data_IF_847084362483
#
_entry.id   IF_847084362483
#
_cell.length_a   1.000
_cell.length_b   1.000
_cell.length_c   1.000
_cell.angle_alpha   90.00
_cell.angle_beta   90.00
_cell.angle_gamma   90.00
#
_symmetry.space_group_name_H-M   'P 1'
#
loop_
_entity.id
_entity.type
_entity.pdbx_description
1 polymer ?
#
# COMPACT_ATOMS: atom_id res chain seq x y z
N UNK A 1 22.90 8.96 -13.03
CA UNK A 1 21.28 9.45 -12.12
C UNK A 1 21.14 7.80 -11.85
N UNK A 2 21.13 7.52 -10.44
CA UNK A 2 20.26 6.52 -9.72
C UNK A 2 18.85 5.72 -10.73
N UNK A 3 18.67 4.59 -10.37
CA UNK A 3 17.25 4.33 -10.92
C UNK A 3 16.76 3.37 -9.53
N UNK A 4 15.60 3.53 -10.66
CA UNK A 4 14.34 2.89 -9.45
C UNK A 4 13.31 2.08 -10.52
N UNK A 5 12.60 0.98 -10.18
CA UNK A 5 11.82 0.15 -10.71
C UNK A 5 10.91 -0.05 -9.36
N UNK A 6 9.72 0.00 -9.83
CA UNK A 6 8.32 0.33 -8.95
C UNK A 6 7.36 -0.73 -9.46
N UNK A 7 7.31 -1.72 -9.13
CA UNK A 7 6.24 -2.74 -9.85
C UNK A 7 4.82 -2.17 -9.35
N UNK A 8 3.68 -2.15 -9.71
CA UNK A 8 2.27 -1.74 -9.38
C UNK A 8 2.45 -0.20 -8.99
N UNK A 9 3.34 0.26 -9.82
CA UNK A 9 3.84 1.85 -10.03
C UNK A 9 2.44 2.25 -10.09
N UNK A 10 1.40 2.27 -11.40
CA UNK A 10 0.31 2.63 -11.61
C UNK A 10 -1.01 2.88 -10.58
N UNK A 11 -0.78 2.18 -9.69
CA UNK A 11 -1.75 1.68 -8.33
C UNK A 11 -1.59 2.93 -7.17
N UNK A 12 -2.22 2.81 -6.30
CA UNK A 12 -2.48 3.87 -5.58
C UNK A 12 -1.17 4.23 -4.77
N UNK A 13 -0.97 3.11 -3.99
CA UNK A 13 0.71 3.92 -3.13
C UNK A 13 1.57 3.54 -4.05
N UNK A 14 1.89 3.08 -4.96
CA UNK A 14 3.23 2.74 -6.16
C UNK A 14 3.13 4.47 -6.76
N UNK A 15 1.89 4.70 -7.34
CA UNK A 15 2.15 6.21 -8.33
C UNK A 15 2.79 7.37 -7.14
N UNK A 16 2.60 7.15 -5.95
CA UNK A 16 3.04 8.01 -5.21
C UNK A 16 4.28 8.25 -4.63
N UNK A 17 4.93 6.70 -4.85
CA UNK A 17 6.66 6.14 -4.14
C UNK A 17 7.36 6.89 -5.71
N UNK A 18 6.53 6.51 -7.03
CA UNK A 18 7.32 6.58 -8.51
C UNK A 18 7.67 8.36 -8.49
N UNK A 19 6.14 8.74 -8.15
CA UNK A 19 6.52 10.86 -7.90
C UNK A 19 7.79 10.96 -7.28
N UNK A 20 7.70 10.34 -5.97
CA UNK A 20 8.44 10.43 -5.11
C UNK A 20 10.23 10.18 -5.35
N UNK A 21 10.21 9.05 -6.08
CA UNK A 21 11.75 8.68 -6.68
C UNK A 21 11.91 9.88 -8.44
N UNK A 22 11.62 9.88 -8.52
CA UNK A 22 11.31 11.45 -9.57
C UNK A 22 11.63 12.43 -8.86
N UNK A 23 10.81 13.16 -8.12
CA UNK A 23 11.12 13.89 -7.51
C UNK A 23 12.67 14.12 -6.60
N UNK A 24 13.06 12.97 -6.73
CA UNK A 24 14.63 12.49 -5.67
C UNK A 24 15.82 12.94 -6.88
N UNK A 25 15.46 12.79 -7.86
CA UNK A 25 16.10 12.51 -9.51
C UNK A 25 16.79 11.89 -9.73
N UNK A 26 15.49 10.16 -9.35
CA UNK A 26 16.13 9.07 -10.00
C UNK A 26 15.63 8.79 -11.55
N UNK A 27 16.19 8.13 -12.28
CA UNK A 27 15.09 7.56 -13.30
C UNK A 27 14.23 6.60 -12.69
N UNK A 28 12.90 6.57 -13.22
CA UNK A 28 12.12 5.72 -12.93
C UNK A 28 11.53 5.14 -13.81
N UNK A 29 11.37 3.28 -13.88
CA UNK A 29 10.28 2.60 -14.42
C UNK A 29 9.55 1.65 -13.68
N UNK A 30 7.89 1.65 -14.04
CA UNK A 30 7.17 1.10 -13.53
C UNK A 30 6.77 -0.20 -14.47
N UNK A 31 7.12 -0.95 -13.69
CA UNK A 31 5.94 -2.66 -14.26
C UNK A 31 4.58 -2.89 -13.30
N UNK A 32 3.69 -2.64 -14.36
CA UNK A 32 2.01 -2.88 -14.03
C UNK A 32 1.46 -3.61 -14.64
N UNK A 33 0.23 -4.10 -14.77
CA UNK A 33 -0.38 -5.13 -15.71
C UNK A 33 -1.61 -4.39 -15.87
N UNK A 34 -1.73 -3.26 -14.82
CA UNK A 34 -2.89 -2.34 -15.22
C UNK A 34 -3.83 -2.70 -14.89
N UNK A 35 -4.42 -4.43 -13.87
CA UNK A 35 -5.40 -5.05 -13.57
C UNK A 35 -6.22 -3.98 -12.50
N UNK A 36 -5.27 -3.44 -12.28
CA UNK A 36 -6.69 -2.43 -10.79
C UNK A 36 -5.65 -0.91 -11.30
N UNK A 37 -4.22 -0.87 -11.27
CA UNK A 37 -3.43 0.09 -11.89
C UNK A 37 -4.04 1.02 -12.80
N UNK A 38 -3.87 2.20 -12.87
CA UNK A 38 -4.52 3.22 -13.81
C UNK A 38 -3.33 3.76 -14.64
N UNK A 39 -3.48 3.80 -15.87
CA UNK A 39 -2.30 5.03 -16.64
C UNK A 39 -1.92 6.32 -16.55
N UNK A 40 -3.30 6.55 -16.07
CA UNK A 40 -3.77 8.28 -15.31
C UNK A 40 -2.64 8.48 -14.44
N UNK A 41 -2.26 7.60 -13.68
CA UNK A 41 -1.38 7.70 -12.68
C UNK A 41 0.05 7.75 -12.65
N UNK A 42 0.05 7.32 -13.86
CA UNK A 42 1.97 6.93 -14.67
C UNK A 42 2.53 8.53 -14.83
N UNK A 43 3.03 8.89 -14.42
CA UNK A 43 4.05 10.12 -14.49
C UNK A 43 4.88 9.79 -15.82
N UNK A 44 4.81 11.17 -16.59
CA UNK A 44 4.98 10.88 -17.85
C UNK A 44 6.64 10.90 -18.16
N UNK A 45 6.89 11.15 -17.11
CA UNK A 45 8.37 11.27 -17.06
C UNK A 45 9.02 9.84 -16.39
N UNK A 46 8.39 9.01 -16.25
CA UNK A 46 8.28 6.78 -15.79
C UNK A 46 8.00 6.28 -16.76
N UNK A 47 8.98 5.35 -17.49
CA UNK A 47 8.44 4.41 -18.15
C UNK A 47 7.79 3.29 -17.82
N UNK A 48 6.90 3.30 -18.31
CA UNK A 48 5.88 2.21 -18.06
C UNK A 48 5.86 0.86 -18.89
N UNK A 49 6.22 -0.10 -18.16
CA UNK A 49 6.16 -1.64 -19.07
C UNK A 49 4.77 -2.22 -18.40
N UNK A 50 3.99 -2.51 -19.08
CA UNK A 50 2.90 -2.79 -19.18
C UNK A 50 2.67 -4.47 -19.22
N UNK A 51 3.07 -5.39 -18.13
CA UNK A 51 3.28 -6.93 -18.02
C UNK A 51 2.68 -7.09 -16.60
N UNK A 52 3.13 -8.84 -16.33
CA UNK A 52 2.17 -9.66 -15.04
C UNK A 52 3.75 -9.52 -14.33
N UNK A 53 4.05 -9.38 -12.89
CA UNK A 53 5.21 -10.19 -12.04
C UNK A 53 5.59 -11.32 -12.41
N UNK A 54 4.27 -12.29 -12.72
CA UNK A 54 4.84 -13.44 -12.77
C UNK A 54 5.38 -13.83 -14.10
N UNK A 55 5.38 -12.98 -14.97
CA UNK A 55 5.70 -13.26 -16.60
C UNK A 55 7.56 -13.50 -16.48
N UNK A 56 7.75 -14.04 -17.70
CA UNK A 56 9.13 -13.80 -18.20
C UNK A 56 10.00 -12.85 -18.49
N UNK A 57 8.86 -11.79 -18.60
CA UNK A 57 9.62 -10.38 -19.15
C UNK A 57 9.62 -9.42 -18.06
N UNK A 58 8.72 -9.54 -17.51
CA UNK A 58 9.36 -9.18 -15.89
C UNK A 58 10.57 -9.48 -15.24
N UNK A 59 10.62 -11.48 -15.37
CA UNK A 59 12.33 -11.41 -15.11
C UNK A 59 13.62 -10.90 -15.47
N UNK A 60 12.72 -11.09 -17.10
CA UNK A 60 14.01 -10.36 -18.05
C UNK A 60 14.49 -8.93 -17.41
N UNK A 61 13.31 -8.00 -17.28
CA UNK A 61 13.29 -6.93 -17.22
C UNK A 61 14.19 -6.41 -15.80
N UNK A 62 14.53 -7.28 -14.81
CA UNK A 62 14.61 -7.02 -13.57
C UNK A 62 16.34 -8.15 -13.88
N UNK A 63 16.56 -9.08 -14.79
CA UNK A 63 17.74 -9.46 -14.55
C UNK A 63 18.88 -8.75 -15.57
N UNK A 64 18.05 -7.93 -16.70
CA UNK A 64 19.32 -7.26 -17.91
C UNK A 64 19.37 -5.47 -17.27
N UNK A 65 18.39 -5.43 -16.85
CA UNK A 65 18.50 -3.62 -15.84
C UNK A 65 19.16 -3.52 -14.26
N UNK A 66 20.31 -2.85 -14.39
CA UNK A 66 20.87 -2.95 -13.40
C UNK A 66 20.23 -1.92 -12.19
N UNK A 67 18.99 -2.02 -11.58
CA UNK A 67 18.30 -0.73 -11.17
C UNK A 67 19.24 -0.64 -9.70
N UNK A 68 19.31 0.45 -8.60
CA UNK A 68 19.91 0.73 -7.28
C UNK A 68 18.80 0.09 -6.47
N UNK A 69 17.53 0.94 -6.55
CA UNK A 69 16.28 0.32 -5.81
C UNK A 69 14.93 -0.25 -6.72
N UNK A 70 14.88 -1.41 -6.06
CA UNK A 70 13.66 -2.09 -6.74
C UNK A 70 11.99 -1.95 -5.28
N UNK A 71 10.76 -1.60 -5.82
CA UNK A 71 10.21 -1.30 -4.89
C UNK A 71 8.62 -1.90 -5.36
N UNK A 72 8.70 -3.08 -4.82
CA UNK A 72 7.70 -4.26 -5.11
C UNK A 72 6.37 -4.36 -4.39
N UNK A 73 5.29 -3.53 -4.99
CA UNK A 73 4.09 -2.92 -4.62
C UNK A 73 2.61 -3.69 -5.20
N UNK A 74 3.23 -4.06 -6.49
CA UNK A 74 2.24 -4.95 -7.02
C UNK A 74 1.93 -6.59 -6.54
N UNK A 75 0.72 -6.63 -6.24
CA UNK A 75 0.16 -7.50 -5.44
C UNK A 75 -1.48 -7.95 -5.71
N UNK A 76 -2.16 -9.05 -5.71
CA UNK A 76 -3.33 -9.16 -4.97
C UNK A 76 -3.86 -8.63 -3.93
N UNK A 77 -4.47 -7.59 -3.34
CA UNK A 77 -4.78 -6.95 -2.08
C UNK A 77 -6.26 -6.96 -1.29
N UNK A 78 -7.36 -7.67 -2.44
CA UNK A 78 -8.47 -7.93 -1.83
C UNK A 78 -8.64 -9.40 -1.14
N UNK A 79 -8.63 -9.31 0.59
CA UNK A 79 -8.85 -10.11 1.21
C UNK A 79 -9.73 -11.32 1.07
N UNK A 80 -11.07 -10.76 0.66
CA UNK A 80 -12.06 -11.40 0.77
C UNK A 80 -11.58 -12.54 -1.19
N UNK A 81 -10.99 -11.81 -2.08
CA UNK A 81 -10.85 -13.03 -2.76
C UNK A 81 -9.63 -13.81 -2.54
N UNK A 82 -8.66 -13.30 -1.88
CA UNK A 82 -7.58 -14.10 -1.28
C UNK A 82 -8.55 -15.65 -0.48
N UNK A 83 -9.48 -14.99 0.11
CA UNK A 83 -10.49 -16.07 0.95
C UNK A 83 -11.35 -16.75 -0.25
N UNK A 84 -11.38 -16.23 -1.16
CA UNK A 84 -12.48 -16.99 -2.63
C UNK A 84 -11.49 -17.92 -3.50
N UNK A 85 -10.06 -17.30 -3.75
CA UNK A 85 -9.12 -17.99 -4.44
C UNK A 85 -7.97 -17.93 -4.06
N UNK A 86 -7.44 -18.86 -2.61
CA UNK A 86 -6.16 -18.47 -1.69
C UNK A 86 -5.06 -19.00 -3.03
N UNK A 87 -5.16 -20.07 -4.22
CA UNK A 87 -3.78 -20.25 -5.28
C UNK A 87 -3.63 -19.21 -5.72
N UNK A 88 -4.87 -18.23 -6.64
CA UNK A 88 -4.51 -17.41 -7.54
C UNK A 88 -3.82 -16.15 -6.27
N UNK A 89 -3.87 -15.87 -5.10
CA UNK A 89 -3.42 -15.20 -4.77
C UNK A 89 -1.80 -15.21 -4.25
N UNK A 90 -2.09 -16.86 -4.03
CA UNK A 90 -0.40 -17.01 -3.65
C UNK A 90 0.38 -16.96 -4.30
N UNK A 91 -0.29 -17.13 -6.18
CA UNK A 91 0.77 -17.32 -7.29
C UNK A 91 1.32 -15.64 -7.27
N UNK A 92 -0.02 -14.92 -7.73
CA UNK A 92 0.01 -13.19 -7.14
C UNK A 92 1.85 -13.15 -6.44
N UNK A 93 1.40 -12.94 -5.34
CA UNK A 93 1.90 -12.73 -4.06
C UNK A 93 3.11 -13.29 -3.85
N UNK A 94 3.16 -14.27 -3.57
CA UNK A 94 4.52 -15.06 -3.30
C UNK A 94 5.04 -15.51 -4.82
N UNK A 95 4.53 -15.99 -5.82
CA UNK A 95 4.76 -16.31 -7.14
C UNK A 95 5.58 -15.60 -7.91
N UNK A 96 5.03 -13.95 -7.47
CA UNK A 96 5.27 -12.96 -8.80
C UNK A 96 6.81 -12.47 -7.44
N UNK A 97 6.64 -12.18 -6.40
CA UNK A 97 7.94 -11.50 -5.76
C UNK A 97 8.71 -12.59 -5.72
N UNK A 98 8.82 -14.19 -6.27
CA UNK A 98 9.51 -15.24 -6.35
C UNK A 98 10.31 -14.87 -7.64
N UNK A 99 9.34 -14.88 -8.42
CA UNK A 99 9.86 -14.33 -9.86
C UNK A 99 10.97 -13.62 -10.31
N UNK A 100 10.61 -11.79 -9.72
CA UNK A 100 11.28 -11.19 -9.73
C UNK A 100 13.02 -11.31 -8.70
N UNK A 101 12.77 -11.81 -7.25
CA UNK A 101 14.15 -11.55 -6.28
C UNK A 101 14.83 -12.92 -6.94
N UNK A 102 14.72 -13.66 -7.65
CA UNK A 102 15.19 -14.88 -8.07
C UNK A 102 15.87 -14.67 -9.50
N UNK A 103 15.11 -13.66 -10.59
CA UNK A 103 15.99 -13.05 -11.52
C UNK A 103 17.09 -11.89 -11.16
N UNK A 104 16.55 -11.03 -10.17
CA UNK A 104 17.92 -10.34 -9.61
C UNK A 104 18.73 -11.07 -8.46
N UNK A 105 18.38 -12.68 -8.65
CA UNK A 105 19.78 -13.03 -7.54
C UNK A 105 20.66 -13.53 -8.71
N UNK A 106 19.78 -14.26 -9.76
CA UNK A 106 20.50 -14.52 -11.20
C UNK A 106 21.38 -13.77 -11.87
N UNK A 107 20.82 -12.86 -11.93
CA UNK A 107 21.50 -11.44 -12.72
C UNK A 107 22.69 -11.12 -11.62
N UNK A 108 23.02 -11.48 -10.52
CA UNK A 108 24.83 -10.88 -10.12
C UNK A 108 24.70 -9.55 -9.33
N UNK A 109 23.11 -8.82 -9.83
CA UNK A 109 22.89 -7.82 -8.94
C UNK A 109 22.68 -7.57 -7.84
N UNK A 110 22.18 -8.66 -7.57
CA UNK A 110 21.36 -8.76 -6.03
C UNK A 110 21.68 -8.04 -4.53
N UNK A 111 23.17 -8.14 -4.78
CA UNK A 111 23.82 -7.35 -3.87
C UNK A 111 24.12 -6.12 -3.85
N UNK A 112 23.93 -5.36 -5.02
CA UNK A 112 23.94 -4.43 -5.25
C UNK A 112 22.54 -2.79 -5.47
N UNK A 113 21.67 -4.07 -5.70
CA UNK A 113 20.00 -3.45 -5.33
C UNK A 113 19.73 -3.65 -4.32
N UNK A 114 18.97 -2.99 -3.98
CA UNK A 114 18.09 -2.57 -2.46
C UNK A 114 16.44 -2.93 -3.22
N UNK A 115 15.85 -4.38 -2.67
CA UNK A 115 14.63 -4.93 -3.01
C UNK A 115 13.54 -4.42 -1.64
N UNK A 116 13.07 -3.80 -2.06
CA UNK A 116 12.06 -2.96 -1.20
C UNK A 116 10.89 -3.88 -1.69
N UNK A 117 10.14 -4.71 -0.44
CA UNK A 117 8.85 -5.14 -0.08
C UNK A 117 7.86 -4.87 0.51
N UNK A 118 6.76 -4.81 -0.05
CA UNK A 118 5.45 -3.71 0.61
C UNK A 118 4.63 -5.41 1.35
N UNK A 119 4.62 -5.06 2.79
CA UNK A 119 3.79 -6.08 3.47
C UNK A 119 2.95 -5.23 4.23
N UNK A 120 2.10 -6.03 5.44
CA UNK A 120 1.12 -4.99 6.14
C UNK A 120 1.05 -5.41 7.34
N UNK A 121 0.81 -3.96 7.99
CA UNK A 121 0.95 -3.80 9.40
C UNK A 121 -0.36 -4.42 9.94
N UNK A 122 -1.58 -4.48 9.30
CA UNK A 122 -2.77 -4.47 9.55
C UNK A 122 -3.79 -5.75 9.58
N UNK A 123 -2.57 -6.95 8.21
CA UNK A 123 -3.44 -8.18 8.59
C UNK A 123 -2.28 -9.17 8.70
N UNK A 124 -1.08 -9.28 9.53
CA UNK A 124 0.46 -9.88 9.65
C UNK A 124 0.00 -10.69 11.15
N UNK A 125 -0.28 -9.41 12.59
CA UNK A 125 -0.06 -9.71 13.61
C UNK A 125 -1.06 -10.77 14.27
N UNK A 126 -2.37 -10.67 13.43
CA UNK A 126 -3.54 -10.92 13.73
C UNK A 126 -4.16 -10.19 15.26
N UNK A 127 -5.21 -10.84 15.64
CA UNK A 127 -6.21 -10.35 17.04
C UNK A 127 -5.43 -11.34 18.42
N UNK A 128 -4.62 -11.80 18.20
CA UNK A 128 -4.21 -12.15 19.93
C UNK A 128 -2.83 -11.96 20.23
N UNK A 129 -1.85 -10.51 19.84
CA UNK A 129 -1.28 -9.73 19.99
C UNK A 129 -1.90 -8.51 20.46
N UNK A 130 -1.30 -7.67 21.95
CA UNK A 130 -2.28 -6.78 22.16
C UNK A 130 -1.20 -5.62 21.01
N UNK A 131 -2.22 -4.49 20.70
CA UNK A 131 -1.21 -3.25 20.13
C UNK A 131 -0.69 -2.25 21.32
N UNK A 132 -0.40 -1.60 20.84
CA UNK A 132 0.82 -1.54 19.16
C UNK A 132 1.22 -2.63 18.94
N UNK A 133 1.66 -3.45 17.73
CA UNK A 133 2.35 -4.36 17.12
C UNK A 133 3.60 -3.85 17.19
N UNK A 134 4.83 -4.45 17.79
CA UNK A 134 6.36 -3.78 17.63
C UNK A 134 6.57 -4.95 16.34
N UNK A 135 7.53 -4.85 15.55
CA UNK A 135 7.92 -5.83 14.64
C UNK A 135 8.42 -7.29 14.79
N UNK A 136 8.87 -7.51 16.13
CA UNK A 136 9.58 -8.50 16.44
C UNK A 136 8.14 -9.72 17.54
N UNK A 137 6.56 -8.60 17.62
CA UNK A 137 5.74 -9.54 17.97
C UNK A 137 5.46 -10.98 16.87
N UNK A 138 4.41 -11.62 17.79
CA UNK A 138 3.99 -13.09 17.00
C UNK A 138 3.77 -12.52 15.46
N UNK A 139 3.13 -13.62 14.50
CA UNK A 139 2.67 -12.91 13.61
C UNK A 139 1.47 -14.70 13.14
N UNK A 140 0.52 -14.18 13.21
CA UNK A 140 -0.36 -15.20 13.31
C UNK A 140 -1.69 -14.37 12.43
N UNK A 141 -1.49 -14.23 11.22
CA UNK A 141 -2.14 -13.79 9.91
C UNK A 141 -3.19 -14.71 9.72
N UNK A 142 -4.78 -14.00 9.38
CA UNK A 142 -5.90 -14.72 9.61
C UNK A 142 -6.42 -14.85 8.31
N UNK A 143 -5.44 -14.22 7.11
CA UNK A 143 -6.21 -14.97 5.70
C UNK A 143 -5.13 -14.97 4.96
N UNK A 144 -5.58 -15.60 3.80
CA UNK A 144 -4.83 -16.58 2.72
C UNK A 144 -3.90 -14.82 2.13
N UNK A 145 -4.17 -13.44 1.98
CA UNK A 145 -3.16 -12.51 1.95
C UNK A 145 -2.31 -12.14 2.80
N UNK A 146 -2.62 -12.13 4.14
CA UNK A 146 -1.83 -12.30 5.05
C UNK A 146 -0.89 -13.12 5.33
N UNK A 147 -0.73 -14.48 5.18
CA UNK A 147 -0.31 -15.61 4.92
C UNK A 147 0.78 -15.54 3.74
N UNK A 148 0.38 -15.36 2.52
CA UNK A 148 1.04 -14.57 1.31
C UNK A 148 2.13 -13.66 1.86
N UNK A 149 1.36 -12.39 2.12
CA UNK A 149 2.78 -11.48 2.28
C UNK A 149 3.79 -11.68 3.61
N UNK A 150 3.30 -12.93 4.67
CA UNK A 150 4.04 -13.37 5.71
C UNK A 150 5.38 -14.41 4.54
N UNK A 151 5.22 -15.05 4.11
CA UNK A 151 5.64 -16.41 3.24
C UNK A 151 6.54 -15.46 2.66
N UNK A 152 6.42 -14.38 1.74
CA UNK A 152 7.15 -13.73 0.87
C UNK A 152 7.88 -12.79 1.92
N UNK A 153 8.05 -12.62 3.05
CA UNK A 153 9.10 -11.99 3.92
C UNK A 153 10.24 -12.73 4.52
N UNK A 154 9.56 -14.39 4.75
CA UNK A 154 10.25 -15.10 4.87
C UNK A 154 11.23 -15.77 4.17
N UNK A 155 11.24 -15.48 2.68
CA UNK A 155 11.63 -15.64 1.58
C UNK A 155 12.56 -14.06 1.27
N UNK A 156 11.96 -13.16 1.35
CA UNK A 156 13.35 -12.05 1.53
C UNK A 156 14.24 -12.02 2.31
N UNK A 157 13.84 -12.99 3.92
CA UNK A 157 14.99 -12.82 4.90
C UNK A 157 16.18 -13.98 4.60
N UNK A 158 15.32 -15.36 4.06
CA UNK A 158 16.35 -16.13 3.23
C UNK A 158 17.60 -15.71 1.92
N UNK A 159 16.94 -14.97 1.19
CA UNK A 159 18.07 -14.43 0.06
C UNK A 159 18.72 -13.57 0.65
N UNK A 160 18.15 -12.56 2.04
CA UNK A 160 19.50 -11.75 2.63
C UNK A 160 20.43 -12.73 3.32
N UNK A 161 19.83 -13.56 4.18
CA UNK A 161 20.82 -14.56 5.08
C UNK A 161 21.57 -15.64 4.10
N UNK A 162 21.10 -15.53 2.89
CA UNK A 162 21.73 -17.26 2.37
C UNK A 162 22.47 -16.15 1.22
N UNK A 163 21.95 -15.70 0.48
CA UNK A 163 22.71 -15.28 -0.87
C UNK A 163 23.56 -13.25 -0.49
N UNK A 164 23.16 -12.74 0.22
CA UNK A 164 23.61 -11.96 1.00
C UNK A 164 22.54 -10.55 -0.15
N UNK A 165 21.74 -11.00 -0.35
CA UNK A 165 20.92 -9.62 -1.27
C UNK A 165 20.28 -9.02 -0.16
N UNK A 166 20.03 -7.12 -0.81
CA UNK A 166 20.01 -6.07 0.05
C UNK A 166 18.41 -5.54 -0.17
N UNK A 167 17.93 -6.87 1.06
CA UNK A 167 16.26 -6.56 1.32
C UNK A 167 16.11 -5.92 2.45
N UNK A 168 14.79 -4.78 1.93
CA UNK A 168 13.78 -4.16 3.09
C UNK A 168 12.50 -4.81 2.91
N UNK A 169 11.77 -4.68 4.44
CA UNK A 169 10.23 -4.87 3.96
C UNK A 169 9.76 -3.63 5.21
N UNK A 170 8.36 -3.32 4.32
CA UNK A 170 7.45 -1.91 5.02
C UNK A 170 6.41 -2.68 4.99
N UNK A 171 5.79 -2.35 6.58
CA UNK A 171 4.48 -3.24 6.68
C UNK A 171 3.58 -2.27 7.19
N UNK A 172 2.55 -1.63 6.19
CA UNK A 172 2.24 -0.69 6.30
C UNK A 172 0.59 -0.99 6.45
N UNK A 173 0.13 -0.09 7.73
CA UNK A 173 -1.35 0.00 8.45
C UNK A 173 -2.25 0.31 7.21
N UNK A 174 -2.99 1.36 7.58
CA UNK A 174 -4.25 1.24 6.76
C UNK A 174 -3.92 2.82 6.22
N UNK A 175 -3.27 2.48 4.65
CA UNK A 175 -3.23 3.70 4.29
C UNK A 175 -4.43 3.79 3.66
N UNK A 176 -4.20 5.61 3.25
CA UNK A 176 -5.62 6.29 2.75
C UNK A 176 -5.15 7.35 2.30
N UNK A 177 -5.63 7.74 0.99
CA UNK A 177 -4.77 9.61 0.43
C UNK A 177 -5.55 9.07 -0.98
N UNK A 178 -5.39 10.33 -1.90
CA UNK A 178 -5.61 10.61 -3.48
C UNK A 178 -5.07 9.57 -3.98
N UNK A 179 -6.27 8.74 -5.22
CA UNK A 179 -5.95 7.88 -5.93
C UNK A 179 -6.48 6.58 -5.38
N UNK A 180 -6.87 6.72 -4.04
CA UNK A 180 -7.16 4.77 -3.56
C UNK A 180 -8.61 4.95 -3.89
N UNK A 181 -8.68 3.58 -4.84
CA UNK A 181 -9.73 3.26 -5.54
C UNK A 181 -11.18 2.69 -4.44
N UNK A 182 -12.14 3.90 -4.62
CA UNK A 182 -13.27 4.05 -3.89
C UNK A 182 -14.22 2.35 -3.65
N UNK A 183 -13.66 1.30 -5.12
CA UNK A 183 -14.63 0.12 -5.41
C UNK A 183 -14.07 -0.90 -5.14
N UNK A 184 -12.57 -0.68 -5.75
CA UNK A 184 -11.88 -1.96 -5.03
C UNK A 184 -12.12 -3.23 -3.43
N UNK A 185 -11.02 -3.09 -3.04
CA UNK A 185 -10.14 -3.42 -1.89
C UNK A 185 -10.37 -1.91 -0.69
N UNK A 186 -11.65 -1.07 -1.11
CA UNK A 186 -11.65 0.21 -0.43
C UNK A 186 -11.57 0.33 0.62
N UNK A 187 -10.35 1.15 1.05
CA UNK A 187 -10.09 1.53 2.71
C UNK A 187 -11.40 2.51 2.47
N UNK A 188 -11.87 2.46 4.33
CA UNK A 188 -12.89 2.77 4.54
C UNK A 188 -12.98 4.63 4.26
N UNK A 189 -11.93 5.08 3.89
CA UNK A 189 -12.12 6.45 3.68
C UNK A 189 -12.27 7.04 2.48
N UNK A 190 -11.86 5.95 1.38
CA UNK A 190 -12.17 6.50 0.03
C UNK A 190 -13.70 6.23 -0.25
N UNK A 191 -13.96 5.19 0.43
CA UNK A 191 -15.63 4.52 0.22
C UNK A 191 -16.55 5.67 0.86
N UNK A 192 -15.93 6.19 2.42
CA UNK A 192 -16.96 7.55 2.54
C UNK A 192 -17.00 8.93 1.64
N UNK A 193 -15.60 9.13 1.35
CA UNK A 193 -15.18 10.29 0.16
C UNK A 193 -16.45 10.23 -0.91
N UNK A 194 -16.58 9.03 -1.57
CA UNK A 194 -17.21 8.60 -2.14
C UNK A 194 -18.97 9.04 -2.28
N UNK A 195 -19.65 8.02 -0.62
CA UNK A 195 -20.75 8.58 -0.64
C UNK A 195 -21.36 9.85 0.06
N UNK A 196 -20.31 10.65 0.70
CA UNK A 196 -20.32 11.78 0.83
C UNK A 196 -21.00 12.64 -0.13
N UNK A 197 -20.16 12.61 -1.72
CA UNK A 197 -20.24 13.49 -2.67
C UNK A 197 -21.23 13.16 -3.19
N UNK A 198 -21.99 11.71 -3.09
CA UNK A 198 -22.94 11.23 -3.49
C UNK A 198 -24.08 11.71 -2.77
N UNK A 199 -23.76 12.02 -1.34
CA UNK A 199 -25.13 12.69 -0.82
C UNK A 199 -25.78 11.61 0.04
N UNK A 200 -24.93 10.24 -0.13
CA UNK A 200 -25.47 9.10 0.51
C UNK A 200 -24.76 9.02 2.25
N UNK A 201 -25.62 8.28 3.10
CA UNK A 201 -25.32 7.88 4.10
C UNK A 201 -24.02 6.98 4.13
N UNK A 202 -22.86 7.73 5.66
CA UNK A 202 -21.75 7.07 5.82
C UNK A 202 -22.24 5.26 6.25
N UNK A 203 -22.00 4.35 5.75
CA UNK A 203 -22.39 2.96 6.52
C UNK A 203 -21.16 2.46 7.75
N UNK A 204 -21.41 2.21 8.57
CA UNK A 204 -20.93 2.01 10.00
C UNK A 204 -20.97 0.23 9.82
N UNK A 205 -19.91 -0.19 10.39
CA UNK A 205 -20.74 -2.17 10.66
C UNK A 205 -20.98 -1.96 11.95
N UNK A 206 -21.41 -2.57 12.91
CA UNK A 206 -21.68 -2.93 14.02
C UNK A 206 -21.73 -1.28 15.21
N UNK A 207 -21.07 -1.59 15.99
CA UNK A 207 -21.30 0.23 16.64
C UNK A 207 -20.26 1.03 16.25
N UNK A 208 -19.46 0.65 15.28
CA UNK A 208 -18.56 1.68 15.05
C UNK A 208 -16.74 1.51 15.69
N UNK A 209 -16.82 1.14 17.29
CA UNK A 209 -15.83 1.39 18.11
C UNK A 209 -14.89 0.60 17.38
N UNK A 210 -14.33 -0.22 16.57
CA UNK A 210 -13.06 -1.05 15.65
C UNK A 210 -12.66 0.27 15.51
N UNK A 211 -11.38 -0.17 15.93
CA UNK A 211 -9.79 1.21 15.33
C UNK A 211 -9.26 0.46 14.14
N UNK A 212 -8.25 1.29 13.82
CA UNK A 212 -7.72 0.89 12.68
C UNK A 212 -6.46 2.63 12.90
N UNK A 213 -5.04 2.25 12.83
CA UNK A 213 -3.78 3.13 12.77
C UNK A 213 -3.92 3.59 10.92
N UNK A 214 -4.47 5.39 10.89
CA UNK A 214 -5.03 5.92 9.40
C UNK A 214 -3.63 6.38 9.38
N UNK A 215 -3.05 6.13 7.90
CA UNK A 215 -1.87 6.86 7.48
C UNK A 215 -1.89 7.25 6.33
N UNK A 216 -1.35 8.71 6.30
CA UNK A 216 -1.80 9.14 4.67
C UNK A 216 -0.45 8.70 3.88
N UNK A 217 -0.97 8.41 2.19
CA UNK A 217 0.00 7.90 0.94
C UNK A 217 1.43 8.55 1.41
N UNK A 218 1.19 9.95 1.26
CA UNK A 218 2.41 10.41 0.98
C UNK A 218 3.37 10.11 1.95
N UNK A 219 2.90 9.91 3.49
CA UNK A 219 4.20 9.87 4.57
C UNK A 219 4.74 8.08 4.24
N UNK A 220 3.52 7.40 3.75
CA UNK A 220 3.97 6.16 3.45
C UNK A 220 4.87 5.92 2.07
N UNK A 221 4.68 6.81 1.06
CA UNK A 221 5.81 6.78 0.19
C UNK A 221 7.32 7.32 0.55
N UNK A 222 7.24 8.22 1.96
CA UNK A 222 8.58 8.43 2.53
C UNK A 222 9.05 7.29 2.83
N UNK A 223 8.19 6.95 3.45
CA UNK A 223 8.76 5.44 4.44
C UNK A 223 9.61 4.53 3.34
N UNK A 224 8.78 4.18 2.49
CA UNK A 224 9.29 3.77 1.20
C UNK A 224 10.28 3.97 0.46
N UNK A 225 10.46 5.43 0.43
CA UNK A 225 11.95 5.31 -0.12
C UNK A 225 12.69 5.59 0.92
N UNK A 226 12.80 6.33 1.86
CA UNK A 226 13.52 5.79 2.94
C UNK A 226 14.16 4.16 3.17
N UNK A 227 13.74 3.43 3.16
CA UNK A 227 13.54 1.96 3.47
C UNK A 227 14.39 1.76 2.33
N UNK A 228 14.30 2.35 1.24
CA UNK A 228 15.03 1.77 -0.54
C UNK A 228 16.24 2.69 -0.38
N UNK A 229 16.53 3.69 0.29
CA UNK A 229 17.74 4.37 0.19
C UNK A 229 18.36 4.70 1.67
N UNK A 230 18.15 4.32 2.71
CA UNK A 230 18.97 4.42 3.81
C UNK A 230 20.09 3.44 3.95
N UNK A 231 21.04 3.18 4.40
CA UNK A 231 21.78 2.50 5.12
C UNK A 231 21.32 1.71 6.26
N UNK A 232 21.11 0.34 6.30
CA UNK A 232 20.56 -0.84 7.18
C UNK A 232 21.32 -1.38 8.02
N UNK A 233 20.98 -2.45 8.87
CA UNK A 233 21.94 -3.04 9.63
C UNK A 233 21.64 -4.29 8.93
N UNK A 234 22.78 -5.34 9.69
CA UNK A 234 23.15 -6.08 8.78
C UNK A 234 21.20 -7.35 8.86
N UNK A 235 21.25 -8.11 8.01
CA UNK A 235 19.58 -8.79 7.81
C UNK A 235 19.58 -10.05 8.89
N UNK A 236 19.95 -9.77 9.77
CA UNK A 236 20.64 -11.27 11.03
C UNK A 236 19.24 -12.01 11.58
N UNK A 237 18.02 -11.00 11.46
CA UNK A 237 17.11 -12.18 11.95
C UNK A 237 15.37 -11.36 10.66
N UNK A 238 14.46 -12.40 10.77
CA UNK A 238 13.63 -11.91 9.82
C UNK A 238 12.80 -10.37 10.05
N UNK A 239 12.98 -9.67 11.45
CA UNK A 239 12.52 -8.79 11.38
C UNK A 239 13.36 -7.74 11.37
N UNK A 240 14.88 -8.30 11.55
CA UNK A 240 15.73 -6.79 11.17
C UNK A 240 15.80 -5.69 10.47
N UNK A 241 15.60 -5.93 9.19
CA UNK A 241 14.88 -4.91 7.78
C UNK A 241 13.75 -4.76 7.70
N UNK A 242 12.41 -5.42 9.00
CA UNK A 242 10.72 -5.14 8.46
C UNK A 242 10.65 -3.47 9.28
N UNK A 243 9.59 -2.98 9.17
CA UNK A 243 9.52 -1.49 9.44
C UNK A 243 8.08 -1.55 9.30
N UNK A 244 7.33 -1.26 10.27
CA UNK A 244 6.04 -0.75 10.51
C UNK A 244 6.30 0.74 10.10
N UNK A 245 4.58 1.12 9.33
CA UNK A 245 4.72 2.07 8.84
C UNK A 245 3.19 2.72 8.45
N UNK A 246 2.81 3.63 9.95
CA UNK A 246 1.52 3.71 10.39
C UNK A 246 2.10 5.32 11.03
N UNK A 247 0.69 5.81 11.99
CA UNK A 247 0.66 6.63 13.01
C UNK A 247 1.12 6.36 14.60
N UNK A 248 0.82 5.27 14.87
CA UNK A 248 0.49 4.90 16.06
C UNK A 248 -0.01 5.01 17.19
N UNK A 249 -1.79 5.44 15.97
CA UNK A 249 -2.75 6.51 16.67
C UNK A 249 -4.01 5.32 16.35
N UNK A 250 -4.43 4.84 17.12
CA UNK A 250 -5.91 4.11 17.22
C UNK A 250 -6.97 4.99 16.67
N UNK A 251 -7.63 4.76 15.48
CA UNK A 251 -9.02 5.90 15.17
C UNK A 251 -10.34 4.79 15.33
N UNK A 252 -11.56 5.70 16.17
CA UNK A 252 -12.53 4.66 15.53
C UNK A 252 -13.19 4.73 14.43
N UNK A 253 -14.06 3.81 13.73
CA UNK A 253 -14.74 4.19 12.02
C UNK A 253 -15.80 5.45 12.38
N UNK A 254 -16.57 5.04 14.12
CA UNK A 254 -17.36 6.53 14.59
C UNK A 254 -16.79 7.75 14.07
N UNK A 255 -15.23 7.99 14.43
CA UNK A 255 -14.88 8.98 14.78
C UNK A 255 -14.21 9.48 13.22
N UNK A 256 -13.31 8.58 12.75
CA UNK A 256 -13.42 8.69 11.38
C UNK A 256 -14.57 9.45 10.36
N UNK A 257 -15.46 8.68 10.14
CA UNK A 257 -16.68 9.23 10.06
C UNK A 257 -16.87 10.44 10.47
N UNK A 258 -16.90 11.21 11.82
CA UNK A 258 -17.08 12.22 11.98
C UNK A 258 -16.22 13.56 11.33
N UNK A 259 -14.95 13.18 11.66
CA UNK A 259 -13.61 13.96 11.01
C UNK A 259 -14.15 14.31 9.85
N UNK A 260 -14.44 13.15 8.61
CA UNK A 260 -14.71 13.11 7.58
C UNK A 260 -15.78 13.70 6.90
N UNK A 261 -16.71 14.21 7.66
CA UNK A 261 -18.13 14.49 7.46
C UNK A 261 -17.77 16.59 7.53
N UNK A 262 -16.80 16.39 8.72
CA UNK A 262 -16.42 17.90 9.02
C UNK A 262 -15.34 18.29 8.15
N UNK A 263 -14.93 17.57 7.66
CA UNK A 263 -13.72 18.03 6.45
C UNK A 263 -14.10 18.39 5.43
N UNK A 264 -15.26 17.66 5.19
CA UNK A 264 -16.01 17.74 3.97
C UNK A 264 -17.05 18.58 4.12
N UNK A 265 -17.39 19.27 4.93
CA UNK A 265 -18.48 20.12 5.39
C UNK A 265 -19.89 19.63 5.29
N UNK A 266 -20.07 18.64 5.17
CA UNK A 266 -21.50 17.73 4.63
C UNK A 266 -21.93 16.94 5.98
N UNK A 267 -23.58 17.35 6.10
CA UNK A 267 -24.49 16.69 7.24
C UNK A 267 -24.68 15.06 6.54
N UNK A 268 -24.47 14.55 6.00
CA UNK A 268 -25.09 13.28 5.67
C UNK A 268 -25.01 12.42 6.76
N UNK A 269 -26.18 11.47 6.73
CA UNK A 269 -25.91 10.46 7.85
C UNK A 269 -25.16 9.46 8.24
N UNK A 270 -25.22 8.98 9.08
CA UNK A 270 -24.24 7.39 9.56
C UNK A 270 -25.37 6.65 9.81
N UNK A 271 -25.01 5.59 8.92
CA UNK A 271 -26.39 4.36 9.02
C UNK A 271 -25.80 3.51 9.85
N UNK A 272 -26.06 2.53 10.79
CA UNK A 272 -25.26 1.08 11.31
C UNK A 272 -25.90 0.28 10.53
N UNK A 273 -24.74 -0.83 9.75
CA UNK A 273 -24.73 -1.76 9.63
C UNK A 273 -25.02 -3.04 10.65
N UNK A 274 -25.23 -4.49 10.21
CA UNK A 274 -24.57 -5.79 11.43
C UNK A 274 -23.11 -5.85 10.66
N UNK A 275 -23.15 -5.98 12.29
CA UNK A 275 -21.15 -6.43 12.27
C UNK A 275 -20.76 -7.47 11.19
N UNK A 276 -19.47 -7.62 11.02
CA UNK A 276 -18.96 -7.99 9.78
C UNK A 276 -18.65 -9.07 10.73
N UNK A 277 -18.97 -10.61 10.23
CA UNK A 277 -17.93 -12.01 11.13
C UNK A 277 -16.84 -11.86 10.53
N UNK A 278 -15.70 -11.85 12.13
CA UNK A 278 -14.10 -11.79 11.23
C UNK A 278 -13.55 -10.54 11.23
N UNK A 279 -14.25 -9.73 11.30
CA UNK A 279 -13.80 -8.08 11.65
C UNK A 279 -12.70 -8.00 12.91
N UNK A 280 -11.30 -7.38 12.49
CA UNK A 280 -10.44 -7.38 13.78
C UNK A 280 -11.14 -6.09 14.29
N UNK A 281 -10.66 -6.19 15.49
CA UNK A 281 -11.60 -5.29 16.87
C UNK A 281 -10.42 -4.08 16.69
N UNK A 282 -8.98 -4.30 16.76
CA UNK A 282 -7.82 -3.53 16.96
C UNK A 282 -6.67 -3.20 16.06
N UNK A 283 -6.63 -2.63 15.70
CA UNK A 283 -5.23 -2.46 14.78
C UNK A 283 -4.09 -1.07 14.70
N UNK A 284 -3.12 -1.76 15.58
CA UNK A 284 -2.35 -0.20 15.45
C UNK A 284 -0.54 -0.63 16.17
N UNK A 285 -0.08 -0.67 14.68
CA UNK A 285 1.54 -0.56 14.97
C UNK A 285 2.43 0.30 15.61
N UNK A 286 3.95 -0.08 16.07
CA UNK A 286 4.61 0.63 16.66
C UNK A 286 5.71 1.25 15.51
N UNK A 287 5.69 2.71 15.71
CA UNK A 287 6.63 2.82 14.71
C UNK A 287 7.88 3.40 15.17
N UNK A 288 8.45 3.12 16.34
CA UNK A 288 9.41 3.31 16.97
C UNK A 288 10.55 2.97 16.23
N UNK A 289 10.65 2.18 15.43
CA UNK A 289 11.51 1.18 14.70
C UNK A 289 11.84 2.33 13.32
N UNK A 290 10.96 2.70 12.77
CA UNK A 290 10.70 3.35 11.41
C UNK A 290 11.80 4.56 11.80
N UNK A 291 11.43 5.14 13.34
CA UNK A 291 11.85 6.27 14.28
C UNK A 291 13.09 6.42 14.28
N UNK A 292 13.81 5.44 14.52
CA UNK A 292 15.27 5.26 15.05
C UNK A 292 16.15 4.98 13.75
N UNK A 293 15.77 3.92 12.96
CA UNK A 293 16.78 3.62 11.90
C UNK A 293 16.41 4.19 10.57
N UNK A 294 14.86 4.83 9.86
CA UNK A 294 15.51 5.37 9.17
C UNK A 294 15.05 6.71 9.15
N UNK A 295 14.87 7.51 10.38
CA UNK A 295 14.64 8.92 10.78
C UNK A 295 12.77 9.70 10.21
N UNK A 296 12.41 8.46 10.18
CA UNK A 296 10.98 8.66 9.79
C UNK A 296 10.20 8.86 10.34
N UNK A 297 8.93 9.90 10.30
CA UNK A 297 8.06 9.81 10.97
C UNK A 297 6.89 10.22 10.25
N UNK A 298 5.31 10.55 10.85
CA UNK A 298 4.46 10.26 10.21
C UNK A 298 4.51 12.07 10.34
N UNK A 299 4.08 12.78 8.78
CA UNK A 299 3.97 14.25 9.39
C UNK A 299 2.81 14.78 9.17
N UNK A 300 1.63 14.22 8.53
CA UNK A 300 0.29 15.01 8.04
C UNK A 300 -0.46 13.89 9.05
N UNK A 301 -1.25 15.18 9.88
CA UNK A 301 -2.82 14.63 10.64
C UNK A 301 -3.27 14.13 10.02
N UNK A 302 -4.40 13.20 10.42
CA UNK A 302 -5.82 12.54 9.96
C UNK A 302 -5.95 13.66 8.98
N UNK A 303 -6.58 14.66 10.03
CA UNK A 303 -7.55 15.85 9.41
C UNK A 303 -7.13 16.66 8.16
N UNK A 304 -5.51 16.81 8.06
CA UNK A 304 -4.93 17.58 7.10
C UNK A 304 -4.96 16.30 5.74
N UNK A 305 -4.49 15.22 6.32
CA UNK A 305 -4.49 13.90 4.66
C UNK A 305 -5.80 13.65 4.61
N UNK A 306 -6.89 13.91 5.36
CA UNK A 306 -8.19 13.40 5.06
C UNK A 306 -9.26 14.66 4.53
N UNK A 307 -8.33 15.97 4.65
CA UNK A 307 -8.80 16.83 3.71
C UNK A 307 -7.86 17.00 2.16
N UNK A 308 -6.98 16.68 2.09
CA UNK A 308 -6.72 16.24 0.62
C UNK A 308 -6.94 15.32 -0.01
N UNK A 309 -7.28 14.19 0.32
CA UNK A 309 -8.04 13.05 0.12
C UNK A 309 -9.41 13.48 -0.37
N UNK A 310 -10.21 14.20 0.77
CA UNK A 310 -11.95 14.45 0.14
C UNK A 310 -11.56 15.47 -0.75
N UNK A 311 -10.58 16.53 -1.24
CA UNK A 311 -10.26 17.56 -1.99
C UNK A 311 -9.90 17.04 -3.80
N UNK A 312 -9.35 15.90 -3.14
CA UNK A 312 -9.20 15.54 -4.81
C UNK A 312 -9.98 14.36 -5.32
N UNK A 313 -11.10 13.96 -4.64
CA UNK A 313 -12.20 13.33 -4.43
C UNK A 313 -13.45 14.47 -5.26
N UNK A 314 -13.53 14.90 -4.60
CA UNK A 314 -14.34 16.41 -5.21
C UNK A 314 -13.70 16.75 -6.59
N UNK A 315 -12.74 17.15 -6.68
CA UNK A 315 -12.77 17.53 -8.18
C UNK A 315 -12.87 16.18 -9.43
N UNK A 316 -12.57 15.63 -8.96
CA UNK A 316 -12.95 14.43 -10.06
C UNK A 316 -14.41 14.09 -9.84
N UNK A 317 -15.08 14.10 -8.99
CA UNK A 317 -16.44 13.56 -9.14
C UNK A 317 -17.11 14.83 -9.50
N UNK A 318 -16.55 16.22 -9.59
CA UNK A 318 -17.55 17.48 -10.53
C UNK A 318 -17.12 17.20 -11.89
N UNK A 319 -16.04 16.69 -12.06
CA UNK A 319 -15.10 16.44 -13.70
C UNK A 319 -16.27 15.34 -14.51
N UNK A 320 -16.71 14.25 -14.09
CA UNK A 320 -17.72 13.16 -14.37
C UNK A 320 -19.13 13.72 -14.48
N UNK A 321 -19.50 15.07 -13.64
CA UNK A 321 -20.60 15.25 -13.74
C UNK A 321 -20.83 16.36 -14.69
N UNK A 322 -19.40 17.42 -15.33
CA UNK A 322 -19.95 17.72 -16.10
C UNK A 322 -19.34 17.17 -17.41
N UNK A 323 -19.04 16.43 -18.23
CA UNK A 323 -18.83 15.28 -18.83
C UNK A 323 -20.12 14.62 -19.23
N UNK A 324 -20.51 14.22 -18.27
CA UNK A 324 -21.72 12.92 -18.39
C UNK A 324 -23.17 14.34 -18.96
N UNK A 325 -22.99 15.64 -18.57
CA UNK A 325 -24.28 16.55 -18.81
C UNK A 325 -24.05 16.93 -20.32
N UNK A 326 -22.55 17.16 -20.67
CA UNK A 326 -22.18 17.46 -22.15
C UNK A 326 -22.03 16.28 -23.23
N UNK A 327 -22.23 15.18 -22.67
CA UNK A 327 -22.58 14.14 -23.73
C UNK A 327 -23.90 13.84 -23.77
N UNK A 328 -25.16 14.19 -22.88
CA UNK A 328 -26.19 14.20 -22.75
C UNK A 328 -27.07 15.06 -23.68
N UNK A 329 -26.14 16.12 -24.32
CA UNK A 329 -26.65 17.40 -24.62
C UNK A 329 -26.46 17.54 -26.38
N UNK A 330 -25.50 16.46 -26.74
CA UNK A 330 -25.72 16.21 -28.13
C UNK A 330 -26.82 15.36 -28.19
N UNK A 331 -27.85 14.78 -27.79
CA UNK A 331 -28.96 13.93 -28.62
C UNK A 331 -29.97 15.15 -28.73
N UNK A 332 -30.31 15.67 -29.10
CA UNK A 332 -31.64 16.78 -29.50
C UNK A 332 -31.42 17.24 -30.80
#
# INVERSE_FOLDING_TARGET
>A
MPSALVTGGAGFIGSHVAELFLARGYTVEILDNLSSGKREHVDSRARLHEMDVRSAEAARLVSQTPFDVIVHLAAQIDVRKSVADPAADASINVGGTLNLIEALRQSGHGTQTRFVFSSTGGALYGDFVDPPNVENCSKDPESPYGIAKLSAEYYLAYYARVHGMDTAVVRYANVYGPRQDPHGEAGVVAIFCGRILDGRPLSVYGDGAQTRDYVFVGDVAEATVLAGTHSLPRPERLDARAFNVGTGIETSVTELARLLRRVARSDVGVEHLPKRPGEQQRSVVSIAKAGSLLGWRPRASLEEGLSKTFAWFAERHDGKSVNARATSGVQR
#
